data_IF_427563408748
#
_entry.id   IF_427563408748
#
_cell.length_a   1.000
_cell.length_b   1.000
_cell.length_c   1.000
_cell.angle_alpha   90.00
_cell.angle_beta   90.00
_cell.angle_gamma   90.00
#
_symmetry.space_group_name_H-M   'P 1'
#
loop_
_entity.id
_entity.type
_entity.pdbx_description
1 polymer ?
#
# COMPACT_ATOMS: atom_id res chain seq x y z
N UNK A 1 -43.82 -23.14 19.52
CA UNK A 1 -42.18 -23.67 18.67
C UNK A 1 -41.45 -22.94 17.64
N UNK A 2 -42.35 -22.52 16.57
CA UNK A 2 -42.02 -21.66 15.73
C UNK A 2 -41.84 -20.39 15.63
N UNK A 3 -42.25 -19.94 16.79
CA UNK A 3 -41.86 -18.30 17.01
C UNK A 3 -40.20 -18.21 17.49
N UNK A 4 -39.68 -19.26 18.91
CA UNK A 4 -38.25 -19.36 19.15
C UNK A 4 -37.51 -19.49 18.20
N UNK A 5 -37.78 -20.63 16.94
CA UNK A 5 -37.06 -20.67 16.21
C UNK A 5 -36.79 -18.79 15.11
N UNK A 6 -37.70 -18.48 14.94
CA UNK A 6 -37.47 -17.30 14.27
C UNK A 6 -37.01 -16.44 14.67
N UNK A 7 -36.79 -16.39 16.17
CA UNK A 7 -35.50 -15.18 16.95
C UNK A 7 -34.67 -15.72 17.29
N UNK A 8 -34.54 -17.45 17.05
CA UNK A 8 -32.87 -17.72 16.84
C UNK A 8 -32.03 -17.69 15.76
N UNK A 9 -32.67 -17.85 14.42
CA UNK A 9 -32.56 -17.20 12.86
C UNK A 9 -32.20 -15.79 13.16
N UNK A 10 -32.74 -14.71 13.55
CA UNK A 10 -32.70 -13.44 13.28
C UNK A 10 -31.71 -12.88 14.09
N UNK A 11 -31.53 -13.51 15.18
CA UNK A 11 -29.90 -13.50 15.72
C UNK A 11 -28.96 -14.14 15.22
N UNK A 12 -29.04 -14.84 14.83
CA UNK A 12 -28.12 -15.72 14.12
C UNK A 12 -27.45 -14.80 12.03
N UNK A 13 -28.94 -14.49 11.67
CA UNK A 13 -28.43 -13.37 11.04
C UNK A 13 -27.79 -12.25 10.79
N UNK A 14 -28.00 -11.69 12.01
CA UNK A 14 -27.68 -10.59 12.36
C UNK A 14 -26.30 -10.74 12.91
N UNK A 15 -25.39 -12.25 13.92
CA UNK A 15 -24.41 -12.12 13.90
C UNK A 15 -23.50 -12.32 12.87
N UNK A 16 -24.29 -13.04 11.41
CA UNK A 16 -23.76 -13.05 9.61
C UNK A 16 -22.95 -12.00 9.39
N UNK A 17 -24.09 -10.88 9.39
CA UNK A 17 -24.26 -9.75 8.72
C UNK A 17 -23.04 -8.41 9.62
N UNK A 18 -23.10 -8.64 10.85
CA UNK A 18 -21.79 -8.14 11.37
C UNK A 18 -20.46 -8.62 11.69
N UNK A 19 -20.37 -9.95 11.41
CA UNK A 19 -19.00 -10.54 10.99
C UNK A 19 -18.79 -9.98 9.55
N UNK A 20 -19.59 -10.12 8.44
CA UNK A 20 -19.45 -9.93 7.15
C UNK A 20 -19.10 -9.13 6.63
N UNK A 21 -19.62 -7.55 7.44
CA UNK A 21 -19.56 -6.45 7.40
C UNK A 21 -18.27 -5.95 8.00
N UNK A 22 -17.67 -6.68 8.74
CA UNK A 22 -16.16 -6.49 9.20
C UNK A 22 -14.92 -7.15 8.21
N UNK A 23 -15.49 -8.18 6.98
CA UNK A 23 -14.61 -8.08 6.07
C UNK A 23 -14.80 -7.39 5.45
N UNK A 24 -15.23 -6.41 4.27
CA UNK A 24 -15.93 -5.34 3.58
C UNK A 24 -15.41 -4.41 3.18
N UNK A 25 -15.21 -3.73 4.71
CA UNK A 25 -14.48 -2.20 4.92
C UNK A 25 -12.85 -2.54 4.76
N UNK A 26 -12.54 -4.01 5.14
CA UNK A 26 -10.83 -3.88 5.25
C UNK A 26 -10.33 -3.84 3.47
N UNK A 27 -11.36 -4.13 2.65
CA UNK A 27 -10.69 -4.48 0.96
C UNK A 27 -10.40 -3.35 0.74
N UNK A 28 -11.52 -1.93 1.03
CA UNK A 28 -11.52 -0.85 0.52
C UNK A 28 -10.50 0.21 1.07
N UNK A 29 -10.52 0.15 2.49
CA UNK A 29 -9.52 1.24 3.03
C UNK A 29 -7.94 0.76 2.80
N UNK A 30 -7.53 -0.23 2.50
CA UNK A 30 -6.11 -1.11 1.99
C UNK A 30 -5.61 -0.52 0.59
N UNK A 31 -6.76 -0.12 -0.62
CA UNK A 31 -6.41 0.04 -1.52
C UNK A 31 -6.26 1.41 -2.14
N UNK A 32 -6.74 3.14 -0.97
CA UNK A 32 -6.79 3.83 -1.34
C UNK A 32 -5.81 4.66 -0.98
N UNK A 33 -4.72 4.15 -0.46
CA UNK A 33 -3.62 4.82 0.56
C UNK A 33 -2.65 4.71 -0.15
N UNK A 34 -2.15 3.74 -1.56
CA UNK A 34 -0.79 4.38 -2.34
C UNK A 34 -1.10 5.60 -3.00
N UNK A 35 -0.88 6.72 -2.18
CA UNK A 35 -0.74 8.00 -2.66
C UNK A 35 0.36 7.71 -3.50
N UNK A 36 0.31 8.04 -4.83
CA UNK A 36 1.42 7.98 -5.92
C UNK A 36 2.15 9.31 -5.54
N UNK A 37 2.63 9.83 -4.11
CA UNK A 37 3.30 10.74 -4.29
C UNK A 37 5.12 10.18 -4.48
N UNK A 38 5.03 9.43 -5.51
CA UNK A 38 6.19 9.16 -6.01
C UNK A 38 7.10 10.70 -5.51
N UNK A 39 8.13 10.41 -4.50
CA UNK A 39 8.49 11.60 -3.96
C UNK A 39 10.21 11.61 -4.83
N UNK A 40 10.14 12.09 -5.97
CA UNK A 40 11.13 12.80 -6.74
C UNK A 40 12.31 13.29 -6.14
N UNK A 41 13.67 12.33 -6.57
CA UNK A 41 15.18 12.85 -5.59
C UNK A 41 16.04 12.84 -6.81
N UNK A 42 16.55 13.82 -6.23
CA UNK A 42 17.78 14.18 -7.63
C UNK A 42 19.48 13.47 -7.66
N UNK A 43 19.48 12.60 -8.69
CA UNK A 43 20.47 11.62 -8.86
C UNK A 43 21.99 12.83 -8.98
N UNK A 44 23.09 12.31 -7.70
CA UNK A 44 24.21 13.21 -7.38
C UNK A 44 25.07 13.37 -8.75
N UNK A 45 24.77 12.56 -9.36
CA UNK A 45 25.73 12.52 -10.63
C UNK A 45 25.62 13.06 -11.86
N UNK A 46 24.46 13.08 -12.25
CA UNK A 46 23.63 13.63 -13.95
C UNK A 46 22.57 14.46 -13.15
N UNK A 47 22.15 14.94 -11.97
CA UNK A 47 21.27 16.07 -11.67
C UNK A 47 19.65 15.52 -12.51
N UNK A 48 19.59 14.71 -12.53
CA UNK A 48 18.08 14.00 -13.12
C UNK A 48 17.26 13.55 -11.94
N UNK A 49 15.82 14.12 -11.96
CA UNK A 49 15.23 13.35 -10.95
C UNK A 49 15.02 12.33 -11.35
N UNK A 50 14.56 11.26 -9.94
CA UNK A 50 14.32 9.93 -10.62
C UNK A 50 13.37 9.42 -9.23
N UNK A 51 12.63 8.64 -8.95
CA UNK A 51 11.60 8.44 -8.50
C UNK A 51 12.39 7.55 -7.03
N UNK A 52 12.07 7.97 -6.33
CA UNK A 52 12.79 7.14 -4.79
C UNK A 52 12.23 5.16 -4.82
N UNK A 53 11.53 5.28 -5.74
CA UNK A 53 11.15 3.45 -5.68
C UNK A 53 11.79 2.91 -6.81
N UNK A 54 11.90 3.76 -7.63
CA UNK A 54 12.65 3.41 -9.05
C UNK A 54 14.23 3.69 -9.32
N UNK A 55 14.49 4.42 -8.51
CA UNK A 55 16.04 4.73 -8.17
C UNK A 55 17.13 3.49 -7.17
N UNK A 56 17.87 3.56 -7.44
CA UNK A 56 19.07 2.34 -6.96
C UNK A 56 19.66 3.15 -5.54
N UNK A 57 19.18 3.26 -4.58
CA UNK A 57 20.02 3.43 -3.56
C UNK A 57 21.24 2.42 -3.30
N UNK A 58 22.42 3.43 -2.65
CA UNK A 58 23.75 3.03 -2.65
C UNK A 58 24.37 4.54 -1.93
N UNK A 59 25.18 3.86 -0.98
CA UNK A 59 25.60 4.77 0.39
C UNK A 59 24.74 6.33 0.72
N UNK A 60 23.48 5.16 0.86
CA UNK A 60 22.54 6.66 1.13
C UNK A 60 22.09 7.47 0.15
N UNK A 61 22.09 7.82 -1.12
CA UNK A 61 22.51 8.43 -2.31
C UNK A 61 21.72 7.63 -3.23
N UNK A 62 20.71 7.92 -3.83
CA UNK A 62 19.75 7.94 -5.02
C UNK A 62 20.44 8.24 -6.12
N UNK A 63 20.47 7.22 -6.82
CA UNK A 63 21.30 7.32 -8.51
C UNK A 63 19.94 6.54 -9.43
N UNK A 64 19.88 7.54 -11.00
CA UNK A 64 19.05 7.10 -11.92
C UNK A 64 19.13 5.83 -12.83
N UNK A 65 20.60 5.41 -12.61
CA UNK A 65 21.13 4.39 -13.16
C UNK A 65 22.29 3.86 -12.92
N UNK A 66 22.43 2.39 -12.93
CA UNK A 66 24.33 1.80 -12.74
C UNK A 66 25.26 2.70 -12.88
N UNK A 67 25.18 2.95 -14.15
CA UNK A 67 26.18 4.04 -14.74
C UNK A 67 26.53 5.12 -14.00
N UNK A 68 25.42 5.92 -13.36
CA UNK A 68 25.89 6.98 -12.83
C UNK A 68 26.16 6.48 -11.31
N UNK A 69 26.35 4.93 -10.87
CA UNK A 69 26.24 4.61 -9.68
C UNK A 69 27.84 3.99 -9.72
N UNK A 70 28.24 3.45 -10.65
CA UNK A 70 29.32 3.11 -11.05
C UNK A 70 30.33 4.17 -11.27
N UNK A 71 30.10 5.30 -12.42
CA UNK A 71 30.17 6.46 -12.42
C UNK A 71 30.36 7.45 -11.24
N UNK A 72 29.95 7.37 -9.65
CA UNK A 72 30.35 7.63 -8.34
C UNK A 72 31.79 8.51 -8.34
N UNK A 73 31.90 9.26 -8.89
CA UNK A 73 34.33 10.17 -8.76
C UNK A 73 34.37 9.43 -7.65
N UNK A 74 35.54 8.86 -7.66
CA UNK A 74 35.97 7.89 -6.44
C UNK A 74 37.20 9.02 -6.51
#
# INVERSE_FOLDING_TARGET
MVLKIIIVAILAFLAYILLFKKSREKEISSKKNEKITDEMVECPTCKTYVSQKEAIISNGKFYCSKECLENKEG
#
